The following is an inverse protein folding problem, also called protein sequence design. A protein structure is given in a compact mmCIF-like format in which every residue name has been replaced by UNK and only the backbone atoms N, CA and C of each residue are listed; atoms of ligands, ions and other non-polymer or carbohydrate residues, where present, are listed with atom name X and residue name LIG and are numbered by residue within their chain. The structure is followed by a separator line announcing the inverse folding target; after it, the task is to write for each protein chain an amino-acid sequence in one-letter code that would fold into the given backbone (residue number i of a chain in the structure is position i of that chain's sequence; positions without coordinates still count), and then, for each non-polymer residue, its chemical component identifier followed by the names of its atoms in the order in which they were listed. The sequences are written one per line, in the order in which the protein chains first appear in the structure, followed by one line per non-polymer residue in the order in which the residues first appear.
data_IF_379419206987
#
_entry.id   IF_379419206987
#
_cell.length_a   1.000
_cell.length_b   1.000
_cell.length_c   1.000
_cell.angle_alpha   90.00
_cell.angle_beta   90.00
_cell.angle_gamma   90.00
#
_symmetry.space_group_name_H-M   'P 1'
#
loop_
_entity.id
_entity.type
_entity.pdbx_description
1 polymer ?
#
# COMPACT_ATOMS: atom_id res chain seq x y z
N UNK A 1 -10.66 7.95 -16.96
CA UNK A 1 -9.18 8.06 -16.52
C UNK A 1 -8.17 6.81 -16.44
N UNK A 2 -7.34 7.44 -16.81
CA UNK A 2 -5.60 6.51 -17.49
C UNK A 2 -4.72 6.56 -16.05
N UNK A 3 -4.59 5.69 -15.71
CA UNK A 3 -3.34 5.23 -15.12
C UNK A 3 -2.35 5.28 -15.55
N UNK A 4 -0.69 6.07 -15.27
CA UNK A 4 0.08 6.34 -15.84
C UNK A 4 0.77 4.89 -15.97
N UNK A 5 0.66 4.49 -14.79
CA UNK A 5 1.14 3.16 -14.38
C UNK A 5 0.10 1.55 -14.12
N UNK A 6 1.06 0.76 -14.15
CA UNK A 6 -0.32 -0.58 -14.29
C UNK A 6 0.12 -1.00 -13.20
N UNK A 7 -0.57 -1.91 -12.54
CA UNK A 7 -0.10 -2.70 -11.16
C UNK A 7 0.18 -3.68 -11.60
N UNK A 8 1.10 -4.36 -11.19
CA UNK A 8 1.55 -5.96 -11.63
C UNK A 8 0.14 -6.85 -11.12
N UNK A 9 -0.13 -7.81 -12.43
CA UNK A 9 -1.23 -8.97 -12.64
C UNK A 9 -0.61 -9.50 -11.01
N UNK A 10 -2.05 -10.04 -10.84
CA UNK A 10 -2.19 -10.91 -9.35
C UNK A 10 -1.10 -12.31 -10.13
N UNK A 11 -1.13 -12.84 -11.18
CA UNK A 11 0.03 -14.20 -11.19
C UNK A 11 1.16 -14.15 -11.18
N UNK A 12 1.84 -12.68 -11.87
CA UNK A 12 2.33 -12.15 -11.53
C UNK A 12 3.22 -12.32 -10.47
N UNK A 13 2.50 -11.41 -9.58
CA UNK A 13 2.74 -11.05 -8.18
C UNK A 13 3.61 -12.70 -7.27
N UNK A 14 2.25 -13.53 -7.74
CA UNK A 14 2.16 -15.58 -7.29
C UNK A 14 3.52 -15.91 -7.73
N UNK A 15 4.05 -15.55 -8.33
CA UNK A 15 5.44 -16.24 -9.70
C UNK A 15 7.06 -15.44 -9.54
N UNK A 16 6.48 -14.29 -8.59
CA UNK A 16 7.46 -13.25 -8.57
C UNK A 16 8.47 -14.01 -7.55
N UNK A 17 9.66 -13.93 -7.67
CA UNK A 17 11.09 -13.97 -7.09
C UNK A 17 11.02 -13.31 -5.18
N UNK A 18 11.18 -13.09 -4.07
CA UNK A 18 11.27 -12.36 -2.61
C UNK A 18 12.05 -10.68 -3.13
N UNK A 19 12.89 -10.78 -4.00
CA UNK A 19 13.51 -9.54 -4.14
C UNK A 19 12.86 -8.86 -5.45
N UNK A 20 11.79 -9.20 -6.10
CA UNK A 20 11.68 -8.76 -7.32
C UNK A 20 10.70 -7.25 -6.69
N UNK A 21 10.97 -6.47 -7.35
CA UNK A 21 9.57 -4.91 -7.26
C UNK A 21 8.28 -5.43 -8.05
N UNK A 22 7.38 -5.22 -7.35
CA UNK A 22 6.01 -5.36 -7.63
C UNK A 22 5.36 -3.96 -7.73
N UNK A 23 4.21 -3.30 -8.41
CA UNK A 23 3.59 -2.20 -8.37
C UNK A 23 2.32 -2.79 -7.84
N UNK A 24 1.90 -2.20 -6.56
CA UNK A 24 0.34 -2.21 -6.23
C UNK A 24 -0.21 -0.79 -5.91
N UNK A 25 -1.48 -1.08 -5.39
CA UNK A 25 -2.15 -0.26 -4.97
C UNK A 25 -2.72 -0.42 -3.73
N UNK A 26 -3.07 0.84 -3.09
CA UNK A 26 -3.37 1.33 -1.60
C UNK A 26 -4.58 1.77 -1.69
N UNK A 27 -5.72 2.05 -1.03
CA UNK A 27 -6.79 2.80 -0.70
C UNK A 27 -6.44 3.35 0.83
N UNK A 28 -5.38 4.81 0.60
CA UNK A 28 -4.98 5.17 2.31
C UNK A 28 -5.80 6.49 2.43
N UNK A 29 -5.89 6.26 3.81
CA UNK A 29 -6.89 7.75 4.36
C UNK A 29 -5.33 9.11 3.94
N UNK A 30 -6.31 10.03 4.30
CA UNK A 30 -5.17 11.73 4.28
C UNK A 30 -3.86 10.99 4.95
N UNK A 31 -4.25 10.81 6.46
CA UNK A 31 -3.35 10.50 7.63
C UNK A 31 -1.84 9.34 7.25
N UNK A 32 -2.52 8.36 6.49
CA UNK A 32 -1.53 7.19 5.96
C UNK A 32 -0.75 7.82 4.50
N UNK A 33 -1.34 8.53 3.72
CA UNK A 33 -0.62 8.92 2.69
C UNK A 33 0.73 9.67 3.24
N UNK A 34 0.03 10.29 4.36
CA UNK A 34 1.64 11.15 4.92
C UNK A 34 2.48 10.72 5.54
N UNK A 35 2.62 9.23 6.61
CA UNK A 35 3.13 8.37 6.78
C UNK A 35 4.10 7.56 5.47
N UNK A 36 3.05 7.09 4.77
CA UNK A 36 4.11 6.79 3.47
C UNK A 36 5.16 7.39 2.91
N UNK A 37 4.78 8.85 2.78
CA UNK A 37 5.87 9.94 2.38
C UNK A 37 6.84 10.04 3.27
N UNK A 38 6.73 10.09 4.50
CA UNK A 38 7.37 10.24 5.81
C UNK A 38 8.27 9.13 6.32
N UNK A 39 8.03 8.19 6.13
CA UNK A 39 8.45 7.08 6.27
C UNK A 39 10.20 7.13 5.60
N UNK A 40 11.37 7.63 6.43
CA UNK A 40 12.65 7.61 5.68
C UNK A 40 13.03 6.59 6.31
N UNK A 41 13.69 5.89 5.93
CA UNK A 41 14.50 4.63 6.65
C UNK A 41 14.92 5.07 7.66
N UNK A 42 14.37 4.25 8.96
CA UNK A 42 15.17 5.04 10.05
C UNK A 42 16.18 4.12 10.43
N UNK A 43 17.50 4.54 10.36
CA UNK A 43 19.08 4.31 10.56
C UNK A 43 18.64 3.60 11.51
N UNK A 44 19.13 1.96 11.27
CA UNK A 44 19.47 1.15 12.92
C UNK A 44 20.57 1.50 13.23
N UNK A 45 20.46 2.71 14.34
CA UNK A 45 21.21 2.40 14.86
C UNK A 45 21.19 2.28 16.53
N UNK A 46 22.05 0.93 16.94
CA UNK A 46 22.27 0.83 18.53
C UNK A 46 20.96 0.75 19.14
N UNK A 47 20.82 -0.63 19.83
CA UNK A 47 19.93 -0.60 20.61
C UNK A 47 20.31 -0.35 21.95
N UNK A 48 19.72 1.31 22.44
CA UNK A 48 20.30 1.46 23.94
C UNK A 48 18.73 2.47 24.24
N UNK A 49 17.47 2.10 24.51
CA UNK A 49 16.67 1.97 24.85
C UNK A 49 15.85 0.55 25.34
N UNK A 50 15.08 0.85 26.49
CA UNK A 50 13.92 -0.34 26.83
C UNK A 50 13.13 -0.51 25.76
N UNK A 51 12.26 -1.42 25.31
CA UNK A 51 11.65 -1.85 24.71
C UNK A 51 10.38 -1.41 24.86
N UNK A 52 10.06 0.15 24.49
CA UNK A 52 8.82 0.72 23.99
C UNK A 52 7.79 -0.53 23.64
N UNK A 53 7.01 -1.08 24.23
CA UNK A 53 6.07 -2.18 23.76
C UNK A 53 5.75 -1.75 22.25
N UNK A 54 5.73 -2.69 21.37
CA UNK A 54 5.76 -2.46 19.77
C UNK A 54 3.67 -2.28 19.95
N UNK A 55 3.46 -1.53 19.61
CA UNK A 55 2.39 -0.77 19.30
C UNK A 55 2.04 -1.75 17.87
N UNK A 56 0.65 -2.70 17.98
CA UNK A 56 0.07 -3.59 17.05
C UNK A 56 0.59 -2.50 16.00
N UNK A 57 1.54 -3.84 15.27
CA UNK A 57 2.18 -3.20 14.09
C UNK A 57 1.13 -3.39 12.92
N UNK A 58 0.96 -1.92 12.85
CA UNK A 58 -0.20 -1.27 11.63
C UNK A 58 0.27 -1.98 10.60
N UNK A 59 -0.97 -2.95 9.49
CA UNK A 59 -0.41 -3.16 8.70
C UNK A 59 -1.26 -2.52 7.46
N UNK A 60 -0.60 -2.40 6.12
CA UNK A 60 -1.26 -1.71 5.21
C UNK A 60 -2.01 -2.80 4.25
N UNK A 61 -3.01 -2.32 3.69
CA UNK A 61 -3.58 -3.88 2.68
C UNK A 61 -3.24 -3.19 1.63
N UNK A 62 -2.80 -3.84 0.16
CA UNK A 62 -2.57 -3.55 -1.06
C UNK A 62 -3.03 -4.75 -1.81
N UNK A 63 -3.37 -4.16 -3.04
CA UNK A 63 -4.50 -5.05 -4.03
C UNK A 63 -3.58 -4.56 -5.51
N UNK A 64 -3.76 -5.92 -5.86
CA UNK A 64 -3.69 -5.90 -7.75
C UNK A 64 -5.01 -5.55 -8.71
N UNK A 65 -6.06 -5.44 -8.14
CA UNK A 65 -7.06 -5.08 -8.66
C UNK A 65 -7.07 -3.44 -8.35
N UNK A 66 -7.28 -2.71 -9.96
CA UNK A 66 -7.75 -1.22 -9.95
C UNK A 66 -9.10 -1.33 -9.55
N UNK A 67 -9.95 -2.13 -9.79
CA UNK A 67 -11.03 -1.83 -9.70
C UNK A 67 -11.75 -1.74 -8.30
N UNK A 68 -11.11 -2.50 -7.20
CA UNK A 68 -11.42 -2.69 -5.76
C UNK A 68 -10.21 -1.39 -5.40
N UNK A 69 -9.23 -1.14 -5.50
CA UNK A 69 -8.72 0.42 -5.76
C UNK A 69 -9.60 1.28 -5.45
N UNK A 70 -10.31 1.45 -6.85
CA UNK A 70 -11.12 2.16 -6.89
C UNK A 70 -12.66 2.30 -5.51
N UNK A 71 -13.25 1.15 -5.81
CA UNK A 71 -14.12 1.02 -4.81
C UNK A 71 -14.07 1.29 -3.75
N UNK A 72 -12.91 0.84 -2.81
CA UNK A 72 -12.45 0.98 -1.52
C UNK A 72 -11.76 2.49 -1.38
N UNK A 73 -12.42 3.03 -2.36
CA UNK A 73 -11.06 4.89 -2.69
C UNK A 73 -12.29 6.16 -2.15
N UNK A 74 -13.43 5.47 -1.83
CA UNK A 74 -14.30 6.76 -1.28
C UNK A 74 -14.05 7.40 -0.04
N UNK A 75 -13.64 8.87 -0.09
CA UNK A 75 -13.37 9.40 0.65
C UNK A 75 -11.95 9.52 1.08
N UNK A 76 -11.31 8.81 0.15
CA UNK A 76 -9.49 8.01 0.55
C UNK A 76 -8.72 8.34 -0.97
N UNK A 77 -7.09 8.43 -0.75
CA UNK A 77 -6.54 8.67 -1.63
C UNK A 77 -6.07 7.29 -2.34
N UNK A 78 -6.05 6.71 -3.60
CA UNK A 78 -5.44 5.77 -4.28
C UNK A 78 -4.06 5.91 -4.27
N UNK A 79 -3.24 5.46 -4.12
CA UNK A 79 -1.47 5.32 -3.87
C UNK A 79 -1.23 3.79 -4.70
N UNK A 80 -0.37 4.10 -6.03
CA UNK A 80 -0.01 3.54 -6.29
C UNK A 80 2.02 3.71 -6.07
N UNK A 81 2.39 2.52 -5.03
CA UNK A 81 3.52 2.02 -4.81
C UNK A 81 4.45 0.75 -5.33
N UNK A 82 5.53 0.90 -5.40
CA UNK A 82 6.96 -0.31 -5.45
C UNK A 82 7.05 -0.95 -4.18
N UNK A 83 7.09 -2.53 -4.16
CA UNK A 83 7.70 -3.27 -3.45
C UNK A 83 7.74 -4.24 -3.33
N UNK A 84 9.08 -4.32 -2.81
CA UNK A 84 9.67 -5.78 -2.97
C UNK A 84 8.59 -6.56 -2.46
N UNK A 85 8.56 -8.11 -3.26
CA UNK A 85 7.36 -9.52 -3.08
C UNK A 85 7.95 -9.85 -1.42
N UNK A 86 9.14 -10.09 -1.14
CA UNK A 86 9.94 -10.66 0.72
C UNK A 86 8.95 -10.02 1.29
N UNK A 87 8.75 -8.20 0.94
CA UNK A 87 7.39 -7.77 2.17
C UNK A 87 6.30 -8.00 2.07
N UNK A 88 5.65 -8.07 1.25
CA UNK A 88 4.25 -8.73 0.64
C UNK A 88 3.56 -10.04 1.28
N UNK A 89 2.48 -10.15 2.25
CA UNK A 89 1.80 -11.20 2.85
C UNK A 89 0.52 -11.28 2.34
N UNK A 90 0.17 -12.26 1.74
CA UNK A 90 -0.90 -12.71 1.87
C UNK A 90 -2.20 -12.89 2.04
N UNK A 91 -3.33 -12.01 1.80
CA UNK A 91 -4.85 -12.27 2.21
C UNK A 91 -4.98 -13.14 2.17
N UNK A 92 -5.26 -14.16 2.70
CA UNK A 92 -6.38 -15.30 2.37
C UNK A 92 -7.90 -15.60 2.02
N UNK A 93 -8.00 -14.53 2.63
CA UNK A 93 -9.98 -14.04 2.38
C UNK A 93 -10.07 -13.15 1.02
N UNK A 94 -8.96 -13.23 0.60
CA UNK A 94 -8.90 -11.63 -0.54
C UNK A 94 -8.51 -12.86 -1.58
N UNK A 95 -8.72 -12.55 -3.02
CA UNK A 95 -8.27 -12.81 -4.12
C UNK A 95 -7.05 -12.09 -4.85
N UNK A 96 -7.22 -10.65 -4.39
CA UNK A 96 -6.08 -9.82 -5.10
C UNK A 96 -5.52 -9.06 -3.77
N UNK A 97 -5.87 -9.62 -2.48
CA UNK A 97 -5.40 -8.64 -1.19
C UNK A 97 -4.06 -8.72 -0.91
N UNK A 98 -3.10 -7.94 -0.69
CA UNK A 98 -1.80 -8.14 -0.13
C UNK A 98 -1.48 -7.60 1.26
N UNK A 99 -0.63 -7.46 1.82
CA UNK A 99 -0.37 -6.98 3.10
C UNK A 99 1.03 -6.98 3.88
N UNK A 100 0.99 -5.35 3.84
CA UNK A 100 2.43 -5.28 4.24
C UNK A 100 3.00 -4.45 5.50
N UNK A 101 3.94 -4.65 6.81
CA UNK A 101 3.96 -3.98 7.31
C UNK A 101 4.10 -2.58 7.61
N UNK A 102 3.77 -1.55 7.95
CA UNK A 102 4.17 -0.36 8.11
C UNK A 102 5.71 0.22 8.01
N UNK A 103 6.39 1.32 7.37
CA UNK A 103 7.58 1.30 7.36
C UNK A 103 8.75 -0.14 6.64
N UNK A 104 7.81 -0.76 6.08
CA UNK A 104 8.48 -1.30 4.68
C UNK A 104 8.57 -0.74 3.88
N UNK A 105 10.12 -0.91 3.34
CA UNK A 105 10.35 0.04 1.73
C UNK A 105 10.02 -0.50 1.19
N UNK A 106 8.97 0.62 0.71
CA UNK A 106 8.51 1.29 -0.62
C UNK A 106 8.02 2.35 -0.77
N UNK A 107 8.17 2.81 -2.56
CA UNK A 107 8.60 3.99 -2.77
C UNK A 107 6.95 4.27 -3.44
N UNK A 108 6.35 5.25 -3.45
CA UNK A 108 5.56 5.95 -3.71
C UNK A 108 5.46 6.47 -5.60
N UNK A 109 4.74 5.78 -6.58
CA UNK A 109 5.16 5.93 -8.01
C UNK A 109 3.82 7.06 -7.97
N UNK A 110 2.37 7.23 -7.63
CA UNK A 110 1.48 8.16 -8.79
C UNK A 110 0.62 8.22 -6.92
N UNK A 111 -0.03 8.99 -7.04
CA UNK A 111 -1.52 9.28 -6.24
C UNK A 111 -2.56 9.96 -6.85
N UNK A 112 -3.01 9.08 -6.89
CA UNK A 112 -4.99 10.07 -6.80
C UNK A 112 -5.60 10.11 -6.14
N UNK A 113 -6.26 11.17 -6.49
CA UNK A 113 -7.46 11.16 -5.26
C UNK A 113 -8.84 10.11 -5.56
N UNK A 114 -9.26 8.96 -4.33
CA UNK A 114 -10.51 8.55 -4.64
C UNK A 114 -11.80 9.15 -5.23
N UNK A 115 -12.67 8.00 -5.57
CA UNK A 115 -14.03 9.14 -5.51
C UNK A 115 -14.48 9.64 -4.57
N UNK A 116 -14.59 11.14 -4.91
CA UNK A 116 -15.69 12.20 -4.42
C UNK A 116 -17.04 11.56 -4.80
N UNK A 117 -17.64 11.36 -3.71
CA UNK A 117 -19.13 11.19 -4.25
C UNK A 117 -19.51 12.75 -4.32
N UNK A 118 -19.70 13.66 -5.37
CA UNK A 118 -20.52 14.50 -5.64
C UNK A 118 -21.41 14.41 -4.66
N UNK A 119 -22.20 15.35 -4.03
CA UNK A 119 -23.74 16.08 -3.46
C UNK A 119 -24.29 15.65 -4.38
N UNK A 120 -25.76 14.80 -4.03
CA UNK A 120 -27.20 14.47 -4.73
C UNK A 120 -27.43 16.45 -4.78
N UNK A 121 -27.39 16.22 -6.23
CA UNK A 121 -27.75 17.39 -6.76
C UNK A 121 -29.56 16.85 -6.71
N UNK A 122 -30.26 17.36 -6.29
CA UNK A 122 -32.07 17.17 -5.89
C UNK A 122 -32.46 18.82 -6.05
#
# INVERSE_FOLDING_TARGET
MKLAVIPSSEDAIRLAQPEDELVLMAACAPNQVGQLLTSRPRPVGTPTAPPIARRPTESLTLTSSTVRAWHDSANKTVVLLSIKKRFLKKIPESLNGWSCEIGSPLRVLQQQAGQTSLPMQS
#
